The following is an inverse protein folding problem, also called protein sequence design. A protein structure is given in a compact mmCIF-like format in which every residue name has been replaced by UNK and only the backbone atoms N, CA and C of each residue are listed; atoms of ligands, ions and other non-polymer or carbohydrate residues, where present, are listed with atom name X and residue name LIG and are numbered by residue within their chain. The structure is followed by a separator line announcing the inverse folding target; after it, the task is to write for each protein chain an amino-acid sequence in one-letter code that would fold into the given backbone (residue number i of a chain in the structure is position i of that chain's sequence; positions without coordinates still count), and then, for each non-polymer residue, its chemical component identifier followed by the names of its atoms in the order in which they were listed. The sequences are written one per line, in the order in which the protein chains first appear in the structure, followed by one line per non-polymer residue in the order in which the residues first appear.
data_IF_918207933402
#
_entry.id   IF_918207933402
#
_cell.length_a   1.000
_cell.length_b   1.000
_cell.length_c   1.000
_cell.angle_alpha   90.00
_cell.angle_beta   90.00
_cell.angle_gamma   90.00
#
_symmetry.space_group_name_H-M   'P 1'
#
loop_
_entity.id
_entity.type
_entity.pdbx_description
1 polymer ?
#
# COMPACT_ATOMS: atom_id res chain seq x y z
N UNK A 1 -16.81 -23.25 -4.74
CA UNK A 1 -16.91 -22.41 -3.50
C UNK A 1 -15.47 -22.85 -2.57
N UNK A 2 -14.64 -22.00 -1.98
CA UNK A 2 -13.49 -22.46 -1.46
C UNK A 2 -13.97 -23.10 0.19
N UNK A 3 -13.14 -24.45 0.33
CA UNK A 3 -14.13 -24.59 1.51
C UNK A 3 -13.60 -23.95 2.83
N UNK A 4 -14.59 -24.72 3.70
CA UNK A 4 -14.65 -23.64 4.62
C UNK A 4 -13.31 -23.97 5.70
N UNK A 5 -12.24 -24.45 5.45
CA UNK A 5 -10.98 -25.25 5.76
C UNK A 5 -10.28 -23.68 5.44
N UNK A 6 -10.14 -23.50 4.02
CA UNK A 6 -9.48 -22.71 3.54
C UNK A 6 -9.90 -21.19 4.01
N UNK A 7 -11.02 -20.38 3.98
CA UNK A 7 -11.84 -19.54 4.50
C UNK A 7 -11.38 -19.29 5.63
N UNK A 8 -11.10 -20.15 6.67
CA UNK A 8 -11.13 -20.19 8.05
C UNK A 8 -9.31 -20.34 8.09
N UNK A 9 -8.21 -20.71 7.73
CA UNK A 9 -7.09 -20.59 7.07
C UNK A 9 -6.62 -19.02 6.46
N UNK A 10 -7.59 -18.04 5.64
CA UNK A 10 -7.15 -17.19 5.47
C UNK A 10 -7.40 -15.89 6.09
N UNK A 11 -8.46 -16.18 6.86
CA UNK A 11 -8.77 -15.56 7.92
C UNK A 11 -7.95 -15.52 9.28
N UNK A 12 -7.48 -16.77 9.66
CA UNK A 12 -6.50 -16.56 10.77
C UNK A 12 -5.21 -16.22 10.19
N UNK A 13 -4.68 -16.11 8.76
CA UNK A 13 -3.56 -15.50 8.68
C UNK A 13 -3.48 -14.32 8.45
N UNK A 14 -4.84 -13.55 7.80
CA UNK A 14 -5.10 -12.46 8.11
C UNK A 14 -4.92 -11.86 9.19
N UNK A 15 -6.08 -12.56 9.85
CA UNK A 15 -5.64 -11.55 11.29
C UNK A 15 -4.35 -11.56 12.24
N UNK A 16 -3.39 -12.67 11.62
CA UNK A 16 -2.13 -12.80 12.49
C UNK A 16 -1.13 -11.71 11.86
N UNK A 17 -1.28 -11.76 10.70
CA UNK A 17 -0.29 -10.49 9.95
C UNK A 17 -1.08 -9.32 10.54
N UNK A 18 -1.84 -8.81 10.39
CA UNK A 18 -2.70 -7.44 10.74
C UNK A 18 -2.14 -7.04 12.36
N UNK A 19 -2.36 -8.28 13.29
CA UNK A 19 -1.50 -8.57 14.51
C UNK A 19 -0.06 -8.27 14.50
N UNK A 20 0.67 -9.08 13.71
CA UNK A 20 1.88 -8.60 13.50
C UNK A 20 2.41 -7.23 12.77
N UNK A 21 1.80 -6.74 11.67
CA UNK A 21 2.08 -5.47 11.19
C UNK A 21 1.45 -4.36 12.52
N UNK A 22 0.66 -4.38 13.32
CA UNK A 22 -0.13 -3.60 14.31
C UNK A 22 1.32 -2.99 15.24
N UNK A 23 1.45 -4.55 15.82
CA UNK A 23 2.71 -4.86 16.93
C UNK A 23 3.46 -3.70 16.23
N UNK A 24 4.67 -4.24 15.04
CA UNK A 24 5.74 -3.98 14.62
C UNK A 24 5.69 -2.31 13.79
N UNK A 25 4.83 -1.91 13.82
CA UNK A 25 4.15 -0.30 12.83
C UNK A 25 4.78 -0.53 11.48
N UNK A 26 4.90 -1.68 10.91
CA UNK A 26 5.20 -1.82 9.75
C UNK A 26 3.99 -1.32 8.77
N UNK A 27 4.22 -1.56 6.99
CA UNK A 27 3.07 -1.34 6.43
C UNK A 27 2.99 -2.81 6.28
N UNK A 28 1.57 -2.49 6.51
CA UNK A 28 0.66 -3.66 6.23
C UNK A 28 0.67 -4.71 4.56
N UNK A 29 1.09 -3.99 3.69
CA UNK A 29 1.50 -4.17 2.25
C UNK A 29 2.72 -5.16 2.75
N UNK A 30 3.84 -4.92 3.31
CA UNK A 30 4.86 -5.52 3.46
C UNK A 30 5.05 -7.11 4.02
N UNK A 31 3.80 -7.56 4.44
CA UNK A 31 3.51 -9.08 4.89
C UNK A 31 2.42 -9.14 3.73
N UNK A 32 1.45 -8.72 3.54
CA UNK A 32 0.04 -8.92 2.62
C UNK A 32 0.58 -9.61 1.48
N UNK A 33 1.76 -8.86 0.47
CA UNK A 33 1.72 -9.01 -0.38
C UNK A 33 2.63 -10.17 -0.83
N UNK A 34 3.72 -10.56 0.33
CA UNK A 34 4.50 -12.13 0.00
C UNK A 34 4.01 -13.25 0.78
N UNK A 35 2.53 -13.17 2.02
CA UNK A 35 1.66 -13.74 1.64
C UNK A 35 0.66 -14.30 0.73
N UNK A 36 0.03 -13.33 0.22
CA UNK A 36 -0.52 -13.93 -1.25
C UNK A 36 -0.02 -14.34 -2.48
N UNK A 37 1.13 -13.76 -2.56
CA UNK A 37 2.14 -14.50 -4.08
C UNK A 37 2.76 -15.83 -3.19
N UNK A 38 3.03 -16.46 -2.23
CA UNK A 38 2.72 -17.57 -1.57
C UNK A 38 1.33 -18.80 -1.73
N UNK A 39 0.43 -17.83 -1.29
CA UNK A 39 -0.93 -18.54 -1.27
C UNK A 39 -1.92 -18.87 -2.56
N UNK A 40 -1.72 -17.40 -3.38
CA UNK A 40 -2.52 -17.45 -4.74
C UNK A 40 -2.22 -19.08 -5.19
N UNK A 41 -0.67 -19.21 -5.67
CA UNK A 41 -0.22 -20.45 -6.46
C UNK A 41 -0.96 -21.73 -5.99
N UNK A 42 -1.26 -21.54 -4.80
CA UNK A 42 -1.77 -22.82 -3.93
C UNK A 42 -2.99 -23.23 -4.32
N UNK A 43 -3.95 -21.83 -4.02
CA UNK A 43 -5.18 -21.81 -4.37
C UNK A 43 -5.62 -21.93 -6.28
N UNK A 44 -4.83 -21.83 -6.76
CA UNK A 44 -5.24 -21.34 -8.12
C UNK A 44 -3.91 -22.52 -8.92
N UNK A 45 -3.53 -23.44 -8.52
CA UNK A 45 -2.54 -24.26 -9.26
C UNK A 45 -2.45 -24.27 -10.91
N UNK A 46 -3.91 -24.42 -11.39
CA UNK A 46 -3.78 -24.61 -12.97
C UNK A 46 -3.76 -23.35 -13.51
N UNK A 47 -3.97 -21.79 -12.80
CA UNK A 47 -3.92 -20.62 -13.48
C UNK A 47 -3.02 -20.60 -14.63
N UNK A 48 -3.17 -20.52 -15.86
CA UNK A 48 -2.26 -20.24 -16.70
C UNK A 48 -2.10 -19.02 -16.67
N UNK A 49 -3.26 -17.95 -15.90
CA UNK A 49 -3.16 -16.23 -16.42
C UNK A 49 -1.98 -15.79 -14.99
N UNK A 50 -1.25 -14.46 -14.99
CA UNK A 50 -0.68 -14.23 -14.20
C UNK A 50 -1.44 -13.30 -12.95
N UNK A 51 -1.22 -14.22 -11.80
CA UNK A 51 -1.69 -13.71 -10.68
C UNK A 51 -1.05 -12.31 -10.22
N UNK A 52 -0.42 -11.75 -10.33
CA UNK A 52 0.65 -10.74 -9.64
C UNK A 52 -0.39 -9.59 -9.42
N UNK A 53 -1.36 -9.52 -10.80
CA UNK A 53 -2.52 -7.88 -10.12
C UNK A 53 -3.43 -8.62 -9.55
N UNK A 54 -3.95 -9.61 -9.36
CA UNK A 54 -4.65 -10.41 -8.56
C UNK A 54 -4.63 -9.95 -7.28
N UNK A 55 -3.03 -10.28 -6.99
CA UNK A 55 -2.36 -10.06 -5.93
C UNK A 55 -1.91 -8.83 -5.62
N UNK A 56 -2.29 -7.96 -6.20
CA UNK A 56 -1.93 -6.40 -6.01
C UNK A 56 -3.33 -5.70 -5.41
N UNK A 57 -4.18 -6.33 -6.34
CA UNK A 57 -5.46 -5.13 -6.25
C UNK A 57 -6.02 -5.72 -5.08
N UNK A 58 -5.97 -7.49 -4.87
CA UNK A 58 -6.79 -7.59 -3.28
C UNK A 58 -5.81 -7.43 -1.84
N UNK A 59 -4.41 -7.28 -2.00
CA UNK A 59 -3.96 -6.47 -1.13
C UNK A 59 -4.28 -4.56 -0.59
N UNK A 60 -4.50 -4.45 -2.00
CA UNK A 60 -4.89 -2.40 -1.79
C UNK A 60 -5.95 -2.66 -1.58
N UNK A 61 -7.16 -3.38 -1.77
CA UNK A 61 -8.46 -3.59 -0.63
C UNK A 61 -8.10 -4.03 1.03
N UNK A 62 -7.33 -5.08 1.09
CA UNK A 62 -7.19 -5.05 2.59
C UNK A 62 -6.60 -4.19 3.25
N UNK A 63 -5.56 -3.59 2.53
CA UNK A 63 -4.78 -2.49 3.28
C UNK A 63 -5.60 -1.08 3.33
N UNK A 64 -5.98 -0.70 2.59
CA UNK A 64 -7.82 0.46 2.25
C UNK A 64 -8.34 -0.16 3.65
N UNK A 65 -8.72 -1.23 3.84
CA UNK A 65 -10.09 -1.58 5.30
C UNK A 65 -8.65 -1.70 6.49
N UNK A 66 -7.77 -2.41 6.39
CA UNK A 66 -6.48 -2.27 7.95
C UNK A 66 -6.63 -0.51 8.04
N UNK A 67 -5.93 0.66 6.93
CA UNK A 67 -5.81 1.85 7.32
C UNK A 67 -7.01 2.71 7.52
N UNK A 68 -8.35 2.40 7.27
CA UNK A 68 -9.16 3.43 7.13
C UNK A 68 -9.87 3.24 8.70
N UNK A 69 -9.72 2.23 9.75
CA UNK A 69 -10.07 2.13 10.54
C UNK A 69 -9.26 2.95 11.75
N UNK A 70 -7.57 2.90 11.47
CA UNK A 70 -6.57 3.78 11.98
C UNK A 70 -6.41 5.79 11.55
N UNK A 71 -6.84 5.66 10.31
CA UNK A 71 -7.08 6.87 9.72
C UNK A 71 -8.01 7.93 10.73
N UNK A 72 -9.47 6.71 10.89
CA UNK A 72 -10.56 7.32 11.62
C UNK A 72 -10.16 7.28 13.25
N UNK A 73 -9.19 7.28 13.60
CA UNK A 73 -8.94 7.23 15.44
C UNK A 73 -8.05 8.62 14.92
N UNK A 74 -6.89 8.57 14.11
CA UNK A 74 -6.15 9.84 14.39
C UNK A 74 -6.92 10.86 13.97
N UNK A 75 -8.45 10.85 13.12
CA UNK A 75 -9.44 12.16 12.71
C UNK A 75 -9.46 12.47 13.73
N UNK A 76 -10.27 11.48 15.01
CA UNK A 76 -10.72 11.65 16.10
C UNK A 76 -9.99 12.41 17.17
N UNK A 77 -8.51 12.39 17.20
CA UNK A 77 -7.54 12.39 17.81
C UNK A 77 -6.95 13.79 17.40
N UNK A 78 -7.36 14.38 16.55
CA UNK A 78 -6.64 15.24 15.66
C UNK A 78 -5.86 15.56 15.32
N UNK A 79 -5.24 14.48 15.08
CA UNK A 79 -3.77 14.01 14.71
C UNK A 79 -3.36 14.36 12.80
N UNK A 80 -4.90 14.89 12.37
CA UNK A 80 -4.30 15.31 10.83
C UNK A 80 -4.68 16.98 10.79
N UNK A 81 -3.31 16.58 9.36
CA UNK A 81 -2.91 18.31 8.74
C UNK A 81 -3.70 18.36 7.94
N UNK A 82 -4.85 19.08 8.04
CA UNK A 82 -5.70 19.42 6.66
C UNK A 82 -4.82 19.77 5.18
N UNK A 83 -4.29 20.77 5.61
CA UNK A 83 -3.39 21.45 4.61
C UNK A 83 -2.53 20.77 3.88
N UNK A 84 -1.59 19.89 4.79
CA UNK A 84 -1.12 18.96 4.22
C UNK A 84 -1.60 18.14 3.18
N UNK A 85 -3.03 17.42 3.21
CA UNK A 85 -3.30 16.87 2.48
C UNK A 85 -4.30 17.45 1.60
N UNK A 86 -4.73 18.89 1.47
CA UNK A 86 -5.09 19.73 0.18
C UNK A 86 -3.90 19.70 -0.74
N UNK A 87 -2.89 19.99 -0.25
CA UNK A 87 -1.53 20.48 -1.24
C UNK A 87 -1.02 19.05 -1.81
N UNK A 88 -1.04 17.99 -1.03
CA UNK A 88 -0.62 17.02 -1.84
C UNK A 88 -1.44 15.89 -2.37
N UNK A 89 -2.87 15.54 -2.05
CA UNK A 89 -3.39 14.93 -2.49
C UNK A 89 -3.56 14.38 -4.28
N UNK A 90 -3.81 15.80 -5.05
CA UNK A 90 -3.81 15.32 -6.51
C UNK A 90 -2.37 14.34 -7.00
N UNK A 91 -1.30 14.62 -6.37
CA UNK A 91 0.09 14.10 -6.61
C UNK A 91 -0.14 12.73 -5.82
N UNK A 92 -0.55 12.35 -4.60
CA UNK A 92 -0.81 11.14 -4.93
C UNK A 92 -1.39 10.12 -4.77
N UNK A 93 -3.27 11.10 -5.67
CA UNK A 93 -3.91 9.95 -6.82
C UNK A 93 -3.35 9.58 -7.93
N UNK A 94 -2.44 11.02 -8.39
CA UNK A 94 -1.95 10.51 -10.04
C UNK A 94 -0.45 9.36 -9.84
N UNK A 95 0.31 9.46 -8.57
CA UNK A 95 1.00 8.38 -7.87
C UNK A 95 0.16 6.64 -7.82
N UNK A 96 -0.67 7.18 -7.54
CA UNK A 96 -2.00 5.67 -6.86
C UNK A 96 -2.11 4.93 -8.80
N UNK A 97 -2.47 5.93 -9.48
CA UNK A 97 -2.76 5.73 -10.75
C UNK A 97 -1.76 5.06 -11.65
N UNK A 98 -0.75 5.90 -11.08
CA UNK A 98 0.80 5.72 -12.49
C UNK A 98 1.49 4.60 -11.76
N UNK A 99 1.35 4.70 -10.61
CA UNK A 99 1.77 2.90 -10.29
C UNK A 99 1.58 1.71 -10.09
N UNK A 100 -0.39 2.02 -10.34
CA UNK A 100 -0.77 0.41 -10.47
C UNK A 100 -0.94 0.23 -11.77
N UNK A 101 -0.40 1.17 -12.86
CA UNK A 101 -0.76 1.12 -14.02
C UNK A 101 0.51 0.28 -14.52
N UNK A 102 1.73 0.71 -14.06
CA UNK A 102 3.24 0.73 -14.45
C UNK A 102 2.90 -1.29 -13.84
N UNK A 103 2.65 -1.63 -12.88
CA UNK A 103 2.53 -2.97 -12.66
C UNK A 103 1.82 -4.35 -13.47
N UNK A 104 0.59 -3.30 -13.84
CA UNK A 104 0.12 -3.89 -15.19
C UNK A 104 1.05 -4.18 -16.59
N UNK A 105 1.32 -3.47 -16.80
CA UNK A 105 2.46 -2.97 -17.68
C UNK A 105 3.96 -4.09 -17.93
N UNK A 106 3.92 -4.32 -16.76
CA UNK A 106 5.21 -4.85 -15.75
C UNK A 106 4.98 -6.71 -15.41
N UNK A 107 3.51 -6.56 -14.97
CA UNK A 107 3.13 -8.37 -15.06
C UNK A 107 3.69 -9.16 -15.77
N UNK A 108 4.02 -9.02 -16.60
CA UNK A 108 4.72 -10.37 -17.87
C UNK A 108 6.30 -10.29 -17.06
N UNK A 109 7.15 -9.76 -16.56
CA UNK A 109 8.49 -9.53 -15.59
C UNK A 109 8.30 -9.74 -14.58
N UNK A 110 8.10 -10.65 -13.91
CA UNK A 110 7.77 -11.66 -12.75
C UNK A 110 8.96 -11.20 -11.78
N UNK A 111 10.32 -11.62 -12.43
CA UNK A 111 11.61 -11.58 -11.81
C UNK A 111 11.55 -9.87 -11.51
N UNK A 112 11.79 -9.25 -12.48
CA UNK A 112 11.94 -7.98 -12.64
C UNK A 112 11.26 -7.05 -11.17
N UNK A 113 10.12 -7.69 -11.32
CA UNK A 113 8.73 -7.06 -10.23
C UNK A 113 9.24 -7.71 -8.94
N UNK A 114 9.93 -8.63 -8.75
CA UNK A 114 10.32 -9.49 -7.58
C UNK A 114 11.27 -8.85 -6.76
N UNK A 115 12.59 -8.36 -7.83
CA UNK A 115 13.56 -7.99 -7.44
C UNK A 115 13.79 -6.17 -7.07
N UNK A 116 12.23 -5.76 -8.08
CA UNK A 116 12.17 -4.06 -7.36
C UNK A 116 11.68 -4.08 -6.13
N UNK A 117 10.81 -5.14 -6.07
CA UNK A 117 9.91 -4.96 -4.24
C UNK A 117 10.56 -5.70 -3.52
N UNK A 118 12.12 -5.91 -3.19
CA UNK A 118 12.85 -6.53 -2.65
C UNK A 118 13.46 -5.25 -1.99
N UNK A 119 14.07 -4.53 -3.23
CA UNK A 119 15.21 -3.24 -3.05
C UNK A 119 14.16 -2.45 -2.44
N UNK A 120 12.93 -2.22 -2.74
CA UNK A 120 11.90 -1.10 -2.48
C UNK A 120 11.73 -1.28 -1.37
N UNK A 121 11.96 -3.05 -0.09
CA UNK A 121 11.65 -3.08 0.70
C UNK A 121 13.24 -2.79 1.83
N UNK A 122 14.05 -3.31 1.26
CA UNK A 122 15.15 -3.00 1.56
C UNK A 122 15.76 -1.79 1.95
N UNK A 123 15.33 -0.64 0.84
CA UNK A 123 15.17 0.76 1.26
C UNK A 123 14.41 1.13 2.34
N UNK A 124 12.92 1.07 1.86
CA UNK A 124 11.94 1.05 3.04
C UNK A 124 12.72 0.69 4.76
N UNK A 125 13.38 -0.45 4.97
CA UNK A 125 14.33 -0.79 6.19
C UNK A 125 15.17 0.06 6.34
N UNK A 126 15.91 0.74 5.68
CA UNK A 126 17.00 1.21 5.93
C UNK A 126 16.89 3.02 6.28
N UNK A 127 15.63 3.21 5.55
CA UNK A 127 15.08 5.02 5.85
C UNK A 127 14.41 4.51 7.08
N UNK A 128 13.16 3.62 7.22
CA UNK A 128 13.19 3.48 8.69
C UNK A 128 14.02 3.60 9.87
N UNK A 129 15.18 2.86 9.48
CA UNK A 129 15.76 2.52 10.63
C UNK A 129 16.62 4.02 11.07
N UNK A 130 17.34 4.64 10.14
CA UNK A 130 17.68 5.91 10.43
C UNK A 130 16.86 7.33 10.46
N UNK A 131 15.24 6.93 10.53
CA UNK A 131 14.28 8.01 11.30
C UNK A 131 13.78 7.59 12.67
N UNK A 132 14.05 6.59 13.37
CA UNK A 132 13.86 5.82 14.29
C UNK A 132 13.82 7.03 15.67
N UNK A 133 14.28 7.72 15.48
CA UNK A 133 15.28 8.51 16.17
C UNK A 133 14.25 9.83 16.23
N UNK A 134 13.76 10.67 17.46
CA UNK A 134 13.08 11.30 17.21
C UNK A 134 14.26 12.62 17.48
N UNK A 135 14.01 13.01 16.06
CA UNK A 135 14.80 14.55 15.56
C UNK A 135 13.71 15.97 16.55
N UNK A 136 13.91 15.78 17.42
CA UNK A 136 13.09 16.93 18.56
C UNK A 136 13.74 18.60 17.82
N UNK A 137 12.42 19.43 17.36
CA UNK A 137 12.98 20.94 17.39
C UNK A 137 13.86 21.54 16.39
N UNK A 138 13.96 21.13 15.14
CA UNK A 138 14.08 21.68 13.92
C UNK A 138 13.22 22.81 13.36
N UNK A 139 13.47 24.03 12.51
CA UNK A 139 12.88 24.72 12.04
C UNK A 139 12.47 23.88 10.72
N UNK A 140 11.31 24.30 9.93
CA UNK A 140 10.83 23.83 9.06
C UNK A 140 11.71 24.54 7.56
N UNK A 141 12.02 23.54 7.12
CA UNK A 141 12.35 23.64 5.61
C UNK A 141 11.42 24.59 4.39
N UNK A 142 11.71 25.62 3.90
CA UNK A 142 10.57 26.29 2.87
C UNK A 142 11.56 25.65 1.51
N UNK A 143 10.80 24.77 1.16
CA UNK A 143 11.04 24.72 -0.19
C UNK A 143 9.84 23.58 -0.56
N UNK A 144 9.26 24.44 -1.31
CA UNK A 144 7.29 23.18 -1.72
C UNK A 144 7.94 23.02 -2.89
N UNK A 145 8.80 23.36 -4.10
CA UNK A 145 8.66 22.34 -5.46
C UNK A 145 9.67 21.00 -5.36
N UNK A 146 10.49 21.11 -4.55
CA UNK A 146 11.28 19.67 -4.05
C UNK A 146 10.63 18.57 -3.73
N UNK A 147 9.94 19.11 -2.71
CA UNK A 147 8.84 18.40 -1.52
C UNK A 147 7.92 17.52 -2.67
N UNK A 148 7.67 18.06 -3.35
CA UNK A 148 5.98 17.69 -4.45
C UNK A 148 6.25 16.63 -5.20
N UNK A 149 7.46 16.48 -6.18
CA UNK A 149 8.18 15.26 -6.77
C UNK A 149 8.26 13.64 -5.87
N UNK A 150 8.72 14.22 -4.94
CA UNK A 150 9.19 13.24 -3.59
C UNK A 150 7.68 12.52 -2.99
N UNK A 151 6.42 12.82 -3.06
CA UNK A 151 5.38 12.60 -2.65
C UNK A 151 4.79 12.27 -4.18
N UNK A 152 4.40 12.46 -4.82
CA UNK A 152 4.69 11.72 -6.05
C UNK A 152 5.36 10.34 -5.74
N UNK A 153 6.92 10.61 -6.28
CA UNK A 153 7.28 9.09 -6.26
C UNK A 153 6.93 8.15 -5.04
N UNK A 154 6.59 8.57 -3.98
CA UNK A 154 6.66 7.85 -2.84
C UNK A 154 5.26 7.19 -3.11
N UNK A 155 3.90 8.16 -3.36
CA UNK A 155 2.93 7.02 -4.21
C UNK A 155 3.02 6.44 -5.31
N UNK A 156 3.78 6.94 -6.56
CA UNK A 156 4.11 5.31 -7.42
C UNK A 156 4.91 4.35 -6.65
N UNK A 157 5.50 4.44 -6.16
CA UNK A 157 6.42 3.22 -5.84
C UNK A 157 5.43 2.50 -4.61
N UNK A 158 4.80 3.23 -3.77
CA UNK A 158 3.85 2.67 -2.66
C UNK A 158 3.04 2.06 -3.28
N UNK A 159 2.45 2.16 -4.91
CA UNK A 159 0.52 1.73 -5.11
C UNK A 159 1.64 0.81 -6.32
N UNK A 160 2.78 0.74 -6.81
CA UNK A 160 3.28 -0.02 -8.04
C UNK A 160 3.21 -1.44 -6.75
N UNK A 161 4.04 -1.37 -5.58
CA UNK A 161 4.20 -2.68 -4.86
C UNK A 161 3.33 -2.96 -4.07
N UNK A 162 2.22 -2.35 -3.98
CA UNK A 162 0.69 -2.21 -3.13
C UNK A 162 1.44 -2.23 -1.58
N UNK A 163 2.31 -1.53 -1.16
CA UNK A 163 2.89 -1.69 0.16
C UNK A 163 2.81 -0.62 0.93
N UNK A 164 1.22 0.16 0.32
CA UNK A 164 1.17 1.23 1.44
C UNK A 164 2.62 2.36 1.48
N UNK A 165 1.80 3.71 1.11
CA UNK A 165 2.97 4.79 1.12
C UNK A 165 2.95 5.19 2.46
N UNK A 166 2.23 5.13 2.96
CA UNK A 166 2.00 5.56 4.64
C UNK A 166 3.74 5.61 5.45
N UNK A 167 4.54 4.94 5.24
CA UNK A 167 6.02 5.14 5.90
C UNK A 167 6.52 5.98 5.11
N UNK A 168 7.08 5.74 3.34
CA UNK A 168 6.94 7.30 3.03
C UNK A 168 7.22 8.50 2.97
N UNK A 169 5.83 8.84 2.81
CA UNK A 169 4.71 9.95 2.85
C UNK A 169 5.31 10.45 4.63
N UNK A 170 4.73 9.59 5.51
CA UNK A 170 5.37 10.38 6.80
C UNK A 170 6.72 10.57 7.15
N UNK A 171 7.33 9.85 6.41
CA UNK A 171 8.86 10.37 6.45
C UNK A 171 9.03 11.59 5.49
N UNK A 172 8.84 11.90 4.65
CA UNK A 172 8.62 13.05 3.89
C UNK A 172 7.20 14.40 4.90
N UNK A 173 6.52 13.45 5.22
CA UNK A 173 5.83 14.95 6.38
C UNK A 173 6.35 15.24 7.49
N UNK A 174 7.02 13.87 7.89
CA UNK A 174 8.47 14.79 9.40
C UNK A 174 9.57 15.47 8.98
N UNK A 175 9.75 15.65 6.90
CA UNK A 175 10.67 16.36 6.85
C UNK A 175 10.68 17.88 7.03
N UNK A 176 9.29 17.73 6.73
CA UNK A 176 8.67 18.74 6.64
C UNK A 176 7.86 19.35 8.25
N UNK A 177 8.65 19.07 9.09
CA UNK A 177 8.14 19.42 10.55
C UNK A 177 6.95 19.03 10.91
N UNK A 178 6.10 18.77 10.64
CA UNK A 178 5.02 17.73 11.44
C UNK A 178 5.40 16.71 12.48
N UNK A 179 4.69 17.04 13.64
CA UNK A 179 5.28 16.32 14.52
C UNK A 179 5.08 15.32 13.93
N UNK A 180 5.39 14.38 14.94
CA UNK A 180 5.29 12.43 14.96
C UNK A 180 4.18 12.20 14.46
N UNK A 181 3.01 12.49 15.48
CA UNK A 181 1.77 11.50 15.54
C UNK A 181 1.08 12.59 14.39
N UNK A 182 1.22 14.03 13.79
CA UNK A 182 0.44 14.38 12.75
C UNK A 182 0.90 14.36 11.62
N UNK A 183 2.09 13.78 11.77
CA UNK A 183 2.83 12.96 10.38
C UNK A 183 2.20 11.81 9.41
N UNK A 184 2.16 11.29 10.80
CA UNK A 184 1.63 9.89 11.23
C UNK A 184 -0.01 9.55 10.90
N UNK A 185 -0.67 11.00 11.23
CA UNK A 185 -2.49 10.28 10.83
C UNK A 185 -2.39 10.69 10.10
N UNK A 186 -1.88 12.17 9.56
CA UNK A 186 -1.84 12.18 7.92
C UNK A 186 -1.53 11.69 6.80
N UNK A 187 -0.48 11.20 7.27
CA UNK A 187 0.33 9.78 6.22
C UNK A 187 -1.21 8.94 5.62
N UNK A 188 -1.56 8.06 6.81
CA UNK A 188 -2.59 7.29 6.59
C UNK A 188 -3.60 7.91 6.27
N UNK A 189 -3.99 9.27 6.16
CA UNK A 189 -4.99 9.38 4.94
C UNK A 189 -4.59 9.49 3.90
N UNK A 190 -3.27 10.14 3.34
CA UNK A 190 -2.41 9.97 2.26
C UNK A 190 -2.77 8.52 1.88
N UNK A 191 -2.53 7.52 2.38
CA UNK A 191 -2.16 6.46 2.10
C UNK A 191 -3.10 5.41 1.61
N UNK A 192 -4.47 6.32 2.19
CA UNK A 192 -5.84 6.06 1.51
C UNK A 192 -5.70 6.56 0.33
N UNK A 193 -5.56 7.94 0.12
CA UNK A 193 -5.82 8.59 -1.40
C UNK A 193 -5.04 7.84 -2.44
N UNK A 194 -3.73 7.52 -1.99
CA UNK A 194 -3.19 6.38 -2.90
C UNK A 194 -3.41 5.06 -3.20
N UNK A 195 -4.15 4.46 -2.41
CA UNK A 195 -4.53 3.33 -2.60
C UNK A 195 -6.04 3.30 -3.62
N UNK A 196 -6.95 4.63 -3.45
CA UNK A 196 -7.90 4.52 -4.00
C UNK A 196 -7.25 4.86 -5.96
N UNK A 197 -6.62 5.42 -5.48
CA UNK A 197 -6.15 5.79 -7.41
C UNK A 197 -5.42 3.96 -7.85
N UNK A 198 -5.12 3.37 -6.83
CA UNK A 198 -4.83 2.25 -7.31
C UNK A 198 -5.87 1.83 -7.91
N UNK A 199 -6.98 1.39 -7.38
CA UNK A 199 -8.04 0.92 -7.02
C UNK A 199 -8.96 1.26 -8.29
N UNK A 200 -9.19 2.12 -8.44
CA UNK A 200 -9.83 2.75 -9.95
C UNK A 200 -9.09 2.15 -10.82
N UNK A 201 -7.48 1.70 -10.93
CA UNK A 201 -6.74 1.58 -12.35
C UNK A 201 -7.37 -0.40 -12.16
N UNK A 202 -7.12 -1.07 -10.73
CA UNK A 202 -7.63 -2.08 -11.34
C UNK A 202 -9.04 -2.50 -11.51
N UNK A 203 -9.89 -1.45 -11.22
CA UNK A 203 -11.16 -1.57 -11.17
C UNK A 203 -11.74 -1.37 -12.65
N UNK A 204 -10.91 -0.49 -13.75
CA UNK A 204 -11.26 -0.34 -14.95
C UNK A 204 -10.08 -1.54 -15.65
N UNK A 205 -9.04 -2.23 -15.46
CA UNK A 205 -8.00 -3.37 -16.00
C UNK A 205 -9.38 -4.34 -16.19
N UNK A 206 -10.04 -4.19 -14.43
CA UNK A 206 -10.66 -5.67 -14.15
C UNK A 206 -12.01 -6.28 -15.28
N UNK A 207 -12.48 -5.39 -15.73
CA UNK A 207 -13.68 -5.32 -17.05
C UNK A 207 -13.09 -6.05 -18.29
N UNK A 208 -12.36 -6.09 -18.15
CA UNK A 208 -11.14 -7.32 -19.68
C UNK A 208 -10.59 -8.08 -19.43
N UNK A 209 -10.52 -8.36 -17.70
CA UNK A 209 -9.22 -9.64 -17.16
C UNK A 209 -10.22 -10.67 -17.98
N UNK A 210 -8.85 -11.80 -17.59
CA UNK A 210 -9.64 -13.14 -17.95
C UNK A 210 -10.35 -13.81 -16.60
N UNK A 211 -11.26 -14.29 -16.72
CA UNK A 211 -12.02 -15.22 -15.96
C UNK A 211 -11.23 -16.23 -15.47
N UNK A 212 -10.42 -15.74 -13.93
CA UNK A 212 -10.04 -17.19 -13.36
C UNK A 212 -10.19 -17.88 -12.18
N UNK A 213 -11.44 -17.72 -12.73
CA UNK A 213 -12.52 -18.83 -11.25
C UNK A 213 -13.24 -18.17 -10.74
N UNK A 214 -14.35 -18.67 -10.13
CA UNK A 214 -15.39 -18.41 -9.38
C UNK A 214 -15.30 -17.56 -8.41
N UNK A 215 -14.15 -17.46 -7.95
CA UNK A 215 -13.53 -16.53 -6.47
C UNK A 215 -12.92 -15.41 -6.54
N UNK A 216 -12.68 -15.24 -7.87
CA UNK A 216 -11.93 -13.82 -8.23
C UNK A 216 -12.77 -12.94 -9.97
N UNK A 217 -13.50 -11.92 -9.06
CA UNK A 217 -14.36 -11.23 -9.77
C UNK A 217 -12.97 -9.85 -10.40
N UNK A 218 -13.07 -10.52 -11.47
CA UNK A 218 -12.13 -9.34 -12.50
C UNK A 218 -10.23 -9.70 -11.44
N UNK A 219 -9.99 -8.38 -10.89
CA UNK A 219 -8.59 -8.76 -10.24
C UNK A 219 -8.81 -8.87 -8.75
N UNK A 220 -9.58 -9.31 -8.22
CA UNK A 220 -10.11 -9.12 -7.08
C UNK A 220 -10.25 -10.59 -6.20
N UNK A 221 -9.72 -10.80 -5.37
CA UNK A 221 -9.90 -12.47 -4.60
C UNK A 221 -10.32 -11.95 -3.81
N UNK A 222 -11.93 -12.18 -3.71
CA UNK A 222 -13.24 -11.90 -2.62
C UNK A 222 -12.86 -12.34 -1.26
N UNK A 223 -12.25 -13.37 -1.35
CA UNK A 223 -12.11 -14.32 -0.25
C UNK A 223 -11.44 -14.04 0.88
N UNK A 224 -10.47 -13.02 0.33
CA UNK A 224 -8.97 -12.82 1.07
C UNK A 224 -9.64 -11.00 2.10
#
# INVERSE_FOLDING_TARGET
MPDITTLISLFVAGAFISYVVGLIGAPSGTLYIPFLLIAMPYLYPNSKTNLIPVVMATATVCIIMNVVYNAFLAFKEKQIEIKAIQEQYWKIIAGGLIGATLVYFLQNQIVLLKILLGLMLLIFSVAMWNHLEPEDDKEPLKSSSVNSLFFLNAAIASSAFGLGGQPYIWILLKKLYYTYRNALGTARVLNIISMLGSLIVYIGLSINAPFIGTQVIGYFYWPA
#
